data_IF_176107702035
#
_entry.id   IF_176107702035
#
_cell.length_a   1.000
_cell.length_b   1.000
_cell.length_c   1.000
_cell.angle_alpha   90.00
_cell.angle_beta   90.00
_cell.angle_gamma   90.00
#
_symmetry.space_group_name_H-M   'P 1'
#
loop_
_entity.id
_entity.type
_entity.pdbx_description
1 polymer ?
#
# COMPACT_ATOMS: atom_id res chain seq x y z
N UNK A 1 -73.28 49.37 -49.56
CA UNK A 1 -73.61 48.07 -47.76
C UNK A 1 -72.43 47.17 -48.54
N UNK A 2 -71.01 47.53 -48.03
CA UNK A 2 -70.26 46.29 -48.10
C UNK A 2 -70.07 45.94 -47.14
N UNK A 3 -70.47 44.35 -47.43
CA UNK A 3 -69.63 43.59 -46.66
C UNK A 3 -68.25 43.07 -46.31
N UNK A 4 -67.94 42.87 -45.43
CA UNK A 4 -66.48 42.38 -45.25
C UNK A 4 -66.29 41.14 -44.74
N UNK A 5 -65.91 40.10 -45.36
CA UNK A 5 -65.72 38.88 -45.00
C UNK A 5 -64.45 38.80 -44.36
N UNK A 6 -64.45 37.85 -43.03
CA UNK A 6 -63.53 38.22 -41.97
C UNK A 6 -63.04 36.36 -42.25
N UNK A 7 -61.81 36.31 -43.12
CA UNK A 7 -60.90 35.15 -43.18
C UNK A 7 -60.17 34.85 -42.11
N UNK A 8 -60.45 33.58 -40.98
CA UNK A 8 -59.62 33.12 -39.56
C UNK A 8 -58.73 32.33 -40.30
N UNK A 9 -57.62 32.34 -40.74
CA UNK A 9 -56.52 31.42 -40.58
C UNK A 9 -56.19 30.61 -39.27
N UNK A 10 -56.73 29.41 -39.50
CA UNK A 10 -56.26 28.24 -38.49
C UNK A 10 -54.39 27.91 -38.62
N UNK A 11 -53.27 28.36 -37.98
CA UNK A 11 -52.52 27.64 -38.51
C UNK A 11 -52.18 26.88 -37.22
N UNK A 12 -52.31 25.17 -37.99
CA UNK A 12 -51.98 24.13 -37.10
C UNK A 12 -50.20 23.91 -36.67
N UNK A 13 -50.05 24.15 -35.42
CA UNK A 13 -48.39 23.39 -35.29
C UNK A 13 -48.12 22.35 -34.49
N UNK A 14 -47.35 21.49 -35.54
CA UNK A 14 -47.44 20.43 -35.88
C UNK A 14 -46.41 19.99 -34.59
N UNK A 15 -46.36 19.83 -33.15
CA UNK A 15 -45.18 19.50 -32.64
C UNK A 15 -44.65 18.47 -32.66
N UNK A 16 -43.69 18.07 -33.34
CA UNK A 16 -42.58 16.61 -33.61
C UNK A 16 -41.99 16.80 -32.10
N UNK A 17 -42.31 15.82 -31.41
CA UNK A 17 -42.05 15.14 -30.18
C UNK A 17 -40.73 13.98 -30.70
N UNK A 18 -39.26 14.71 -30.60
CA UNK A 18 -38.13 13.65 -30.96
C UNK A 18 -38.23 12.71 -30.02
N UNK A 19 -38.99 11.97 -29.55
CA UNK A 19 -38.52 10.86 -28.32
C UNK A 19 -37.21 10.41 -28.79
N UNK A 20 -35.89 10.99 -28.05
CA UNK A 20 -35.02 10.20 -28.10
C UNK A 20 -34.40 9.24 -27.23
N UNK A 21 -34.15 7.92 -28.06
CA UNK A 21 -34.40 6.66 -27.53
C UNK A 21 -33.21 6.78 -26.85
N UNK A 22 -32.80 7.18 -25.07
CA UNK A 22 -31.74 6.69 -24.65
C UNK A 22 -32.35 5.16 -24.32
N UNK A 23 -30.94 4.31 -25.38
CA UNK A 23 -30.93 3.16 -24.64
C UNK A 23 -30.32 2.83 -23.15
N UNK A 24 -30.69 1.81 -22.90
CA UNK A 24 -29.88 1.64 -21.61
C UNK A 24 -28.49 2.12 -21.15
N UNK A 25 -28.26 3.02 -20.39
CA UNK A 25 -26.85 2.86 -20.42
C UNK A 25 -26.13 1.86 -19.98
N UNK A 26 -25.54 0.46 -20.64
CA UNK A 26 -24.99 -0.52 -20.16
C UNK A 26 -24.05 0.18 -19.28
N UNK A 27 -24.31 -0.66 -17.98
CA UNK A 27 -23.62 0.02 -16.62
C UNK A 27 -22.41 -0.82 -16.77
N UNK A 28 -21.32 -0.36 -16.49
CA UNK A 28 -20.22 -1.31 -16.84
C UNK A 28 -20.11 -2.00 -15.22
N UNK A 29 -20.02 -3.57 -16.01
CA UNK A 29 -19.99 -4.04 -14.72
C UNK A 29 -19.34 -3.94 -13.38
N UNK A 30 -19.07 -3.46 -12.75
CA UNK A 30 -18.15 -3.43 -11.42
C UNK A 30 -17.44 -4.74 -11.33
N UNK A 31 -16.15 -5.08 -10.79
CA UNK A 31 -15.68 -6.35 -10.02
C UNK A 31 -15.96 -5.96 -8.71
N UNK A 32 -16.84 -7.34 -7.92
CA UNK A 32 -16.40 -7.22 -7.00
C UNK A 32 -15.10 -8.23 -6.14
N UNK A 33 -15.26 -8.37 -5.05
CA UNK A 33 -13.66 -8.75 -4.65
C UNK A 33 -13.01 -9.69 -4.77
N UNK A 34 -13.68 -10.93 -5.55
CA UNK A 34 -12.99 -11.73 -6.46
C UNK A 34 -12.57 -11.80 -7.60
N UNK A 35 -13.41 -10.80 -8.31
CA UNK A 35 -13.18 -10.10 -10.33
C UNK A 35 -11.28 -9.48 -9.66
N UNK A 36 -11.37 -8.77 -8.52
CA UNK A 36 -10.28 -7.80 -8.56
C UNK A 36 -8.99 -8.84 -8.15
N UNK A 37 -9.23 -9.17 -7.22
CA UNK A 37 -8.06 -11.06 -7.14
C UNK A 37 -7.65 -11.56 -8.20
N UNK A 38 -8.67 -11.88 -9.05
CA UNK A 38 -8.21 -12.59 -10.05
C UNK A 38 -7.70 -11.61 -11.41
N UNK A 39 -8.27 -10.60 -11.44
CA UNK A 39 -7.42 -9.30 -11.98
C UNK A 39 -5.89 -9.47 -11.58
N UNK A 40 -5.30 -9.12 -10.23
CA UNK A 40 -4.55 -9.42 -9.93
C UNK A 40 -3.60 -10.26 -10.09
N UNK A 41 -3.92 -11.62 -9.84
CA UNK A 41 -3.39 -12.30 -10.41
C UNK A 41 -3.27 -12.85 -11.78
N UNK A 42 -4.06 -12.19 -12.45
CA UNK A 42 -4.07 -12.47 -14.11
C UNK A 42 -2.83 -11.49 -14.51
N UNK A 43 -2.97 -10.27 -13.86
CA UNK A 43 -1.60 -9.23 -13.80
C UNK A 43 -0.17 -9.97 -13.78
N UNK A 44 0.05 -10.32 -12.97
CA UNK A 44 1.31 -10.95 -12.31
C UNK A 44 1.63 -11.96 -13.37
N UNK A 45 0.78 -13.02 -13.58
CA UNK A 45 0.86 -14.18 -14.63
C UNK A 45 1.26 -13.52 -15.69
N UNK A 46 0.75 -12.59 -15.94
CA UNK A 46 1.18 -11.45 -17.76
C UNK A 46 2.51 -11.21 -17.38
N UNK A 47 2.31 -10.52 -16.38
CA UNK A 47 3.63 -9.88 -16.19
C UNK A 47 5.24 -10.55 -16.27
N UNK A 48 5.24 -12.16 -15.76
CA UNK A 48 5.84 -13.24 -15.49
C UNK A 48 6.03 -13.39 -17.25
N UNK A 49 5.33 -13.19 -18.16
CA UNK A 49 5.51 -14.17 -19.21
C UNK A 49 5.72 -12.67 -20.19
N UNK A 50 5.97 -11.83 -19.96
CA UNK A 50 6.40 -10.63 -20.39
C UNK A 50 5.32 -10.30 -21.56
N UNK A 51 3.78 -10.70 -21.34
CA UNK A 51 2.64 -10.42 -22.46
C UNK A 51 1.76 -9.55 -21.62
N UNK A 52 2.11 -8.01 -21.83
CA UNK A 52 1.04 -6.90 -21.18
C UNK A 52 -0.44 -7.10 -22.05
N UNK A 53 -0.54 -7.52 -22.88
CA UNK A 53 -1.47 -7.74 -23.71
C UNK A 53 -2.81 -9.10 -23.08
N UNK A 54 -2.16 -9.90 -22.49
CA UNK A 54 -2.62 -10.92 -21.81
C UNK A 54 -4.08 -10.21 -20.54
N UNK A 55 -3.68 -8.91 -20.38
CA UNK A 55 -4.62 -7.84 -19.27
C UNK A 55 -5.20 -6.53 -20.20
N UNK A 56 -6.57 -6.35 -19.53
CA UNK A 56 -7.31 -4.97 -20.06
C UNK A 56 -6.50 -4.24 -19.64
N UNK A 57 -5.33 -3.06 -20.20
CA UNK A 57 -5.02 -2.10 -20.14
C UNK A 57 -6.12 -1.13 -20.81
N UNK A 58 -6.09 0.19 -20.06
CA UNK A 58 -7.17 1.11 -20.74
C UNK A 58 -5.99 1.83 -21.58
N UNK A 59 -6.42 2.74 -22.33
CA UNK A 59 -5.70 3.65 -23.60
C UNK A 59 -4.40 4.90 -22.72
N UNK A 60 -5.05 4.79 -21.79
CA UNK A 60 -4.04 6.04 -20.68
C UNK A 60 -3.79 5.45 -19.30
N UNK A 61 -3.05 4.49 -19.04
CA UNK A 61 -2.23 3.66 -17.93
C UNK A 61 -1.25 4.59 -16.98
N UNK A 62 -1.77 4.99 -16.50
CA UNK A 62 -0.92 5.69 -15.04
C UNK A 62 -0.26 4.67 -14.35
N UNK A 63 1.10 4.08 -14.94
CA UNK A 63 2.01 3.67 -14.48
C UNK A 63 3.41 4.01 -13.06
N UNK A 64 3.46 3.44 -12.26
CA UNK A 64 4.98 4.24 -11.71
C UNK A 64 5.67 3.01 -11.04
N UNK A 65 6.43 3.21 -10.86
CA UNK A 65 7.87 2.13 -9.72
C UNK A 65 8.41 2.58 -9.06
N UNK A 66 8.27 2.56 -7.56
CA UNK A 66 8.97 3.07 -6.84
C UNK A 66 9.20 4.52 -6.67
N UNK A 67 7.91 4.98 -7.08
CA UNK A 67 7.74 6.60 -7.15
C UNK A 67 8.00 7.12 -8.24
N UNK A 68 8.40 6.82 -9.31
CA UNK A 68 9.01 7.12 -10.97
C UNK A 68 7.44 6.78 -11.90
N UNK A 69 7.07 7.71 -12.26
CA UNK A 69 6.49 7.35 -13.90
C UNK A 69 7.28 6.60 -15.15
N UNK A 70 7.21 5.53 -15.19
CA UNK A 70 7.71 4.87 -16.03
C UNK A 70 6.94 4.69 -17.27
N UNK A 71 5.82 4.95 -17.47
CA UNK A 71 4.76 5.15 -18.31
C UNK A 71 3.74 5.65 -18.15
N UNK A 72 3.21 6.18 -19.30
CA UNK A 72 1.59 7.28 -19.17
C UNK A 72 0.89 5.82 -20.32
N UNK A 73 1.36 5.08 -21.45
CA UNK A 73 0.50 4.71 -21.87
C UNK A 73 0.95 2.95 -22.14
N UNK A 74 0.29 2.58 -22.93
CA UNK A 74 0.66 0.72 -23.46
C UNK A 74 1.53 1.42 -24.76
N UNK A 75 2.17 0.20 -25.20
CA UNK A 75 2.39 -1.34 -24.54
C UNK A 75 3.28 -1.02 -22.92
N UNK A 76 2.62 -1.93 -21.79
CA UNK A 76 3.57 -1.72 -20.79
C UNK A 76 4.70 -2.43 -21.04
N UNK A 77 6.10 -2.34 -20.44
CA UNK A 77 7.36 -3.02 -20.33
C UNK A 77 8.50 -2.30 -20.46
N UNK A 78 8.22 -1.59 -19.49
CA UNK A 78 9.47 -1.13 -18.53
C UNK A 78 9.59 -1.56 -16.68
N UNK A 79 10.65 -1.29 -16.39
CA UNK A 79 11.03 -1.51 -15.16
C UNK A 79 10.77 -2.92 -14.75
N UNK A 80 9.98 -3.66 -13.74
CA UNK A 80 10.18 -4.93 -13.30
C UNK A 80 9.43 -5.72 -13.75
N UNK A 81 8.73 -5.25 -15.11
CA UNK A 81 7.59 -6.13 -16.60
C UNK A 81 9.14 -6.60 -17.32
N UNK A 82 10.30 -5.87 -17.41
CA UNK A 82 11.89 -6.19 -18.54
C UNK A 82 12.35 -7.77 -17.62
N UNK A 83 12.22 -7.29 -16.15
CA UNK A 83 12.81 -8.47 -15.67
C UNK A 83 12.84 -9.37 -14.84
N UNK A 84 11.31 -9.04 -14.43
CA UNK A 84 10.73 -10.51 -13.61
C UNK A 84 11.14 -11.64 -14.11
N UNK A 85 11.20 -12.87 -13.43
CA UNK A 85 11.66 -13.90 -14.07
C UNK A 85 11.04 -14.94 -13.76
N UNK A 86 10.18 -14.97 -12.42
CA UNK A 86 8.83 -15.85 -11.78
C UNK A 86 8.18 -15.38 -10.43
N UNK A 87 7.29 -15.83 -10.20
CA UNK A 87 6.77 -15.93 -8.91
C UNK A 87 4.85 -15.54 -9.63
N UNK A 88 3.97 -15.35 -8.46
CA UNK A 88 4.85 -14.87 -7.11
C UNK A 88 4.83 -16.84 -6.24
N UNK A 89 5.68 -16.63 -5.03
CA UNK A 89 5.66 -17.83 -4.34
C UNK A 89 4.64 -18.14 -3.61
N UNK A 90 4.60 -18.95 -2.08
CA UNK A 90 3.91 -18.82 -1.23
C UNK A 90 3.21 -17.87 -0.45
N UNK A 91 4.08 -16.40 -0.32
CA UNK A 91 3.88 -15.64 -0.06
C UNK A 91 3.15 -14.53 -0.74
N UNK A 92 2.01 -14.21 -0.73
CA UNK A 92 0.95 -14.02 -1.38
C UNK A 92 0.02 -13.20 -0.19
N UNK A 93 -0.64 -12.07 -0.24
CA UNK A 93 -1.13 -11.03 0.44
C UNK A 93 -1.79 -10.73 -0.82
N UNK A 94 -3.39 -10.79 -0.57
CA UNK A 94 -4.39 -10.10 -1.39
C UNK A 94 -5.46 -8.72 -0.85
N UNK A 95 -5.63 -7.67 -1.03
CA UNK A 95 -7.21 -6.64 -0.35
C UNK A 95 -6.98 -6.23 -1.49
N UNK A 96 -8.93 -6.30 -1.52
CA UNK A 96 -9.58 -5.76 -2.48
C UNK A 96 -10.38 -5.44 -2.24
N UNK A 97 -11.06 -3.93 -3.02
CA UNK A 97 -12.20 -2.71 -2.40
C UNK A 97 -12.67 -2.71 -3.16
N UNK A 98 -14.06 -3.20 -3.84
CA UNK A 98 -15.35 -3.62 -4.28
C UNK A 98 -15.54 -1.84 -4.84
N UNK A 99 -15.50 -0.97 -4.22
CA UNK A 99 -15.86 0.41 -3.53
C UNK A 99 -15.54 1.28 -4.71
N UNK A 100 -13.84 0.87 -4.35
CA UNK A 100 -12.75 1.79 -5.16
C UNK A 100 -12.20 1.79 -6.45
N UNK A 101 -13.00 0.16 -6.46
CA UNK A 101 -12.33 -0.71 -7.75
C UNK A 101 -11.28 -1.12 -7.80
N UNK A 102 -10.58 -1.13 -6.76
CA UNK A 102 -9.20 -1.35 -6.55
C UNK A 102 -8.38 -2.77 -5.84
N UNK A 103 -7.53 -3.14 -6.17
CA UNK A 103 -7.03 -4.61 -5.53
C UNK A 103 -5.17 -3.90 -4.88
N UNK A 104 -4.81 -4.22 -4.16
CA UNK A 104 -3.36 -4.48 -4.18
C UNK A 104 -2.47 -5.99 -2.91
N UNK A 105 -1.80 -6.15 -3.81
CA UNK A 105 -0.72 -7.13 -3.18
C UNK A 105 0.29 -6.76 -2.97
N UNK A 106 0.78 -7.77 -2.17
CA UNK A 106 2.01 -8.02 -1.04
C UNK A 106 2.52 -9.43 -1.28
N UNK A 107 3.57 -9.79 -2.51
CA UNK A 107 3.98 -11.12 -2.85
C UNK A 107 5.68 -10.80 -2.88
N UNK A 108 6.08 -12.13 -2.92
CA UNK A 108 7.42 -12.44 -3.44
C UNK A 108 7.26 -12.75 -4.96
N UNK A 109 8.28 -12.17 -5.71
CA UNK A 109 8.58 -12.49 -7.10
C UNK A 109 10.15 -12.85 -7.28
N UNK A 110 10.58 -13.48 -8.30
CA UNK A 110 11.79 -13.78 -8.80
C UNK A 110 12.33 -12.40 -9.74
N UNK A 111 13.08 -11.74 -9.27
CA UNK A 111 13.89 -10.67 -10.97
C UNK A 111 15.14 -11.46 -10.70
N UNK A 112 15.88 -11.79 -12.26
CA UNK A 112 16.89 -12.57 -12.32
C UNK A 112 17.63 -13.48 -11.41
N UNK A 113 15.85 -14.55 -11.37
CA UNK A 113 15.94 -15.15 -10.09
C UNK A 113 16.64 -15.10 -8.90
N UNK A 114 16.71 -13.83 -7.86
CA UNK A 114 16.78 -13.33 -6.92
C UNK A 114 15.59 -13.30 -6.62
N UNK A 115 14.86 -13.41 -5.35
CA UNK A 115 13.92 -13.05 -4.57
C UNK A 115 13.90 -11.11 -4.41
N UNK A 116 12.51 -10.99 -4.42
CA UNK A 116 12.31 -9.62 -4.31
C UNK A 116 10.55 -9.04 -3.90
N UNK A 117 10.66 -8.39 -3.00
CA UNK A 117 9.36 -8.09 -2.74
C UNK A 117 8.47 -7.26 -3.13
N UNK A 118 7.51 -7.60 -3.67
CA UNK A 118 6.32 -6.72 -4.65
C UNK A 118 5.24 -6.32 -4.07
N UNK A 119 5.10 -4.85 -3.53
CA UNK A 119 3.54 -4.14 -3.51
C UNK A 119 3.24 -4.12 -4.73
N UNK A 120 2.27 -4.46 -5.40
CA UNK A 120 1.53 -3.87 -6.22
C UNK A 120 -0.10 -3.34 -5.45
N UNK A 121 -0.55 -2.50 -6.98
CA UNK A 121 -1.79 -1.95 -6.48
C UNK A 121 -2.13 -1.65 -8.07
N UNK A 122 -3.88 -2.36 -8.51
CA UNK A 122 -4.56 -2.15 -9.49
C UNK A 122 -5.71 -1.43 -9.37
N UNK A 123 -5.98 -0.44 -10.16
CA UNK A 123 -7.21 0.29 -9.94
C UNK A 123 -8.06 0.08 -11.11
N UNK A 124 -9.15 0.21 -11.73
CA UNK A 124 -9.92 -0.27 -12.26
C UNK A 124 -11.14 0.61 -12.77
N UNK A 125 -11.24 0.69 -14.39
CA UNK A 125 -11.94 1.95 -14.55
C UNK A 125 -12.67 1.22 -16.16
N UNK A 126 -14.01 0.89 -15.53
CA UNK A 126 -14.98 0.67 -17.12
C UNK A 126 -14.05 -1.25 -17.06
N UNK A 127 -13.66 -1.76 -15.98
CA UNK A 127 -13.19 -3.41 -16.42
C UNK A 127 -11.71 -3.15 -16.49
N UNK A 128 -10.91 -1.69 -17.19
CA UNK A 128 -9.91 -2.26 -17.79
C UNK A 128 -8.81 -1.14 -16.62
N UNK A 129 -7.54 -2.14 -16.51
CA UNK A 129 -6.66 -1.16 -15.52
C UNK A 129 -6.15 0.23 -16.09
N UNK A 130 -6.70 1.05 -14.90
CA UNK A 130 -6.54 2.53 -15.38
C UNK A 130 -5.05 3.13 -14.74
N UNK A 131 -4.63 2.46 -13.34
CA UNK A 131 -3.77 2.43 -12.77
C UNK A 131 -3.32 1.71 -12.22
N UNK A 132 -1.30 1.23 -12.38
CA UNK A 132 -0.82 0.55 -11.41
C UNK A 132 0.06 1.45 -10.89
N UNK A 133 0.52 0.93 -9.48
CA UNK A 133 1.92 1.35 -8.92
C UNK A 133 2.39 0.30 -8.31
N UNK A 134 3.44 0.24 -8.58
CA UNK A 134 4.75 -0.76 -7.81
C UNK A 134 5.70 -0.18 -6.74
N UNK A 135 5.45 -1.07 -6.13
CA UNK A 135 6.52 -1.08 -4.74
C UNK A 135 7.83 -1.91 -4.66
N UNK A 136 8.78 -1.60 -5.18
CA UNK A 136 9.72 -3.11 -5.32
C UNK A 136 10.89 -2.94 -4.00
N UNK A 137 11.24 -3.84 -3.33
CA UNK A 137 12.53 -3.84 -2.86
C UNK A 137 13.09 -4.98 -3.22
N UNK A 138 14.50 -4.74 -3.51
CA UNK A 138 15.27 -5.37 -3.98
C UNK A 138 16.66 -5.40 -2.88
N UNK A 139 17.16 -6.18 -2.71
CA UNK A 139 18.61 -6.54 -2.04
C UNK A 139 18.56 -6.88 -0.28
N UNK A 140 17.13 -6.58 0.19
CA UNK A 140 17.03 -7.49 1.74
C UNK A 140 16.09 -8.03 1.76
N UNK A 141 15.68 -8.30 0.50
CA UNK A 141 14.78 -9.86 0.37
C UNK A 141 15.12 -10.68 0.67
N UNK A 142 14.87 -11.84 1.54
CA UNK A 142 15.55 -13.05 1.95
C UNK A 142 14.23 -13.63 2.02
N UNK A 143 13.84 -14.30 0.53
CA UNK A 143 12.75 -15.65 0.32
C UNK A 143 13.19 -16.41 1.51
N UNK A 144 14.31 -16.87 1.95
CA UNK A 144 13.89 -18.44 3.08
C UNK A 144 14.01 -18.05 4.14
N UNK A 145 13.77 -17.10 4.63
CA UNK A 145 13.01 -16.53 6.22
C UNK A 145 11.86 -16.78 6.39
N UNK A 146 11.50 -17.37 7.68
CA UNK A 146 10.35 -17.85 7.85
C UNK A 146 9.09 -17.47 7.62
N UNK A 147 9.00 -15.74 7.76
CA UNK A 147 8.89 -15.04 7.71
C UNK A 147 7.71 -14.47 6.11
N UNK A 148 8.65 -14.45 5.67
CA UNK A 148 8.61 -14.85 3.90
C UNK A 148 8.36 -16.33 3.24
N UNK A 149 8.35 -16.88 4.04
CA UNK A 149 7.66 -18.34 3.29
C UNK A 149 6.15 -18.36 2.90
N UNK A 150 5.87 -17.95 4.03
CA UNK A 150 3.87 -17.77 4.37
C UNK A 150 3.17 -16.41 4.23
N UNK A 151 2.65 -15.43 4.39
CA UNK A 151 1.71 -15.15 5.29
C UNK A 151 1.27 -15.38 6.61
N UNK A 152 1.32 -14.25 7.67
CA UNK A 152 0.97 -15.14 8.60
C UNK A 152 -0.72 -15.03 8.58
N UNK A 153 -1.03 -15.97 9.60
CA UNK A 153 -2.86 -16.36 9.17
C UNK A 153 -3.92 -15.19 9.42
N UNK A 154 -3.54 -14.56 10.08
CA UNK A 154 -4.36 -13.58 10.03
C UNK A 154 -4.09 -12.79 9.10
N UNK A 155 -3.46 -12.19 8.39
CA UNK A 155 -3.84 -11.57 7.35
C UNK A 155 -5.04 -11.90 6.36
N UNK A 156 -4.55 -13.46 6.10
CA UNK A 156 -5.21 -14.33 5.37
C UNK A 156 -7.12 -14.85 5.84
N UNK A 157 -7.36 -14.56 7.00
CA UNK A 157 -8.44 -14.79 7.52
C UNK A 157 -9.79 -13.32 7.15
N UNK A 158 -10.72 -14.12 6.85
CA UNK A 158 -11.75 -13.33 6.94
C UNK A 158 -12.20 -12.88 8.21
N UNK A 159 -12.86 -11.35 8.23
CA UNK A 159 -13.48 -11.46 9.78
C UNK A 159 -14.88 -11.68 9.52
N UNK A 160 -15.36 -12.26 10.91
CA UNK A 160 -16.44 -12.26 11.02
C UNK A 160 -17.71 -11.65 10.54
N UNK A 161 -18.91 -11.55 9.77
CA UNK A 161 -19.77 -10.38 9.43
C UNK A 161 -19.64 -9.37 10.80
N UNK A 162 -20.21 -9.85 11.62
CA UNK A 162 -20.40 -9.29 12.84
C UNK A 162 -19.33 -8.41 13.46
N UNK A 163 -17.79 -8.23 13.36
CA UNK A 163 -17.20 -7.73 13.46
C UNK A 163 -16.41 -6.92 12.88
N UNK A 164 -16.87 -6.93 11.15
CA UNK A 164 -16.33 -6.31 10.24
C UNK A 164 -16.98 -4.89 10.20
N UNK A 165 -15.55 -3.91 9.81
CA UNK A 165 -15.99 -2.96 9.72
C UNK A 165 -16.06 -1.60 8.65
N UNK A 166 -16.75 -0.98 8.42
CA UNK A 166 -17.01 -0.43 7.17
C UNK A 166 -15.74 0.71 6.40
N UNK A 167 -15.20 0.52 5.75
CA UNK A 167 -14.64 1.01 4.57
C UNK A 167 -14.12 2.57 4.97
N UNK A 168 -14.88 3.11 5.53
CA UNK A 168 -14.38 4.80 6.19
C UNK A 168 -13.60 4.07 7.17
N UNK A 169 -13.95 3.90 7.98
CA UNK A 169 -13.43 3.35 9.66
C UNK A 169 -11.97 2.68 9.35
N UNK A 170 -11.89 1.67 8.35
CA UNK A 170 -10.81 0.74 8.09
C UNK A 170 -9.15 1.87 7.44
N UNK A 171 -9.93 2.59 6.44
CA UNK A 171 -9.12 3.70 6.40
C UNK A 171 -8.73 4.97 7.59
N UNK A 172 -9.02 5.50 8.20
CA UNK A 172 -9.13 5.93 9.20
C UNK A 172 -8.31 5.68 10.03
N UNK A 173 -8.50 4.04 10.60
CA UNK A 173 -7.35 3.58 11.72
C UNK A 173 -6.71 3.18 11.03
N UNK A 174 -6.13 3.01 9.37
CA UNK A 174 -4.74 2.83 8.98
C UNK A 174 -3.89 4.06 8.90
N UNK A 175 -4.50 5.44 8.68
CA UNK A 175 -4.33 6.71 8.66
C UNK A 175 -3.83 7.06 10.10
N UNK A 176 -4.39 6.74 11.33
CA UNK A 176 -3.76 6.85 12.84
C UNK A 176 -2.57 6.21 12.86
N UNK A 177 -1.89 5.15 12.44
CA UNK A 177 -0.56 4.52 12.30
C UNK A 177 0.46 5.89 12.04
N UNK A 178 0.31 6.34 10.73
CA UNK A 178 1.06 7.38 10.46
C UNK A 178 0.83 8.58 11.59
N UNK A 179 -0.31 9.02 11.73
CA UNK A 179 -0.08 10.19 13.21
C UNK A 179 0.57 9.45 14.29
N UNK A 180 0.58 8.46 14.70
CA UNK A 180 1.22 7.85 15.84
C UNK A 180 2.87 7.95 15.58
N UNK A 181 3.58 7.79 14.44
CA UNK A 181 4.57 7.71 13.92
C UNK A 181 5.17 9.17 13.97
N UNK A 182 4.59 10.04 13.49
CA UNK A 182 4.92 11.45 13.39
C UNK A 182 4.77 12.34 14.73
N UNK A 183 3.29 11.70 15.43
CA UNK A 183 3.85 12.18 16.73
C UNK A 183 4.71 11.67 17.96
N UNK A 184 4.92 10.53 17.30
CA UNK A 184 5.94 9.98 18.41
C UNK A 184 5.43 9.39 19.48
N UNK A 185 3.96 9.29 19.13
CA UNK A 185 2.86 8.88 20.81
C UNK A 185 2.39 7.57 19.97
N UNK A 186 2.61 6.46 20.37
CA UNK A 186 1.80 5.06 20.10
C UNK A 186 0.30 4.96 20.25
N UNK A 187 -0.30 6.13 21.02
CA UNK A 187 -1.80 5.75 21.76
C UNK A 187 -2.77 6.46 20.73
N UNK A 188 -1.75 7.06 19.79
CA UNK A 188 -2.99 7.78 18.18
C UNK A 188 -3.29 6.79 17.64
N UNK A 189 -2.84 5.52 17.87
CA UNK A 189 -3.53 4.17 17.36
C UNK A 189 -4.11 3.40 18.14
N UNK A 190 -5.10 2.76 17.82
CA UNK A 190 -5.46 1.81 18.09
C UNK A 190 -5.15 0.26 18.17
N UNK A 191 -3.82 0.38 18.26
CA UNK A 191 -3.34 -1.27 18.95
C UNK A 191 -3.88 -2.02 19.24
N UNK A 192 -4.15 -3.60 18.86
CA UNK A 192 -4.16 -4.37 19.69
C UNK A 192 -2.88 -4.72 20.36
N UNK A 193 -3.02 -4.93 21.81
CA UNK A 193 -1.99 -5.65 22.79
C UNK A 193 -0.84 -6.95 22.22
N UNK A 194 -1.49 -7.71 21.25
CA UNK A 194 -1.05 -8.55 20.66
C UNK A 194 -0.61 -8.10 19.20
N UNK A 195 -0.66 -6.98 19.02
CA UNK A 195 -0.11 -6.13 18.08
C UNK A 195 1.32 -6.50 17.00
N UNK A 196 1.58 -7.52 16.01
CA UNK A 196 2.58 -7.71 15.12
C UNK A 196 3.31 -6.94 14.63
N UNK A 197 4.22 -6.35 13.94
CA UNK A 197 4.87 -5.54 12.69
C UNK A 197 5.95 -6.17 12.49
N UNK A 198 5.97 -6.60 10.51
CA UNK A 198 6.73 -7.18 10.06
C UNK A 198 6.74 -6.06 8.86
N UNK A 199 8.79 -5.66 8.70
CA UNK A 199 9.18 -5.24 7.80
C UNK A 199 9.99 -5.15 6.63
N UNK A 200 10.20 -5.23 5.62
CA UNK A 200 10.63 -6.62 4.30
C UNK A 200 10.87 -7.69 5.01
N UNK A 201 9.92 -8.54 5.64
CA UNK A 201 10.19 -9.83 5.85
C UNK A 201 11.22 -9.75 8.02
N UNK A 202 10.85 -8.78 8.34
CA UNK A 202 11.77 -8.43 9.89
C UNK A 202 10.70 -8.35 10.58
N UNK A 203 10.74 -9.02 11.49
CA UNK A 203 9.79 -9.19 12.69
C UNK A 203 10.28 -7.68 13.33
N UNK A 204 9.66 -6.39 13.73
CA UNK A 204 10.35 -5.62 13.94
C UNK A 204 9.62 -5.39 15.28
N UNK A 205 8.06 -5.78 15.50
CA UNK A 205 7.57 -5.64 17.13
C UNK A 205 6.57 -6.62 17.07
N UNK A 206 6.36 -7.37 17.97
CA UNK A 206 5.52 -8.53 18.50
C UNK A 206 6.14 -9.49 18.49
N UNK A 207 5.44 -10.64 18.38
CA UNK A 207 5.99 -11.86 17.62
C UNK A 207 7.39 -12.17 18.47
N UNK A 208 7.87 -13.24 17.55
CA UNK A 208 9.57 -13.44 18.41
C UNK A 208 10.31 -12.54 17.46
N UNK A 209 10.54 -11.24 17.70
CA UNK A 209 11.73 -10.99 17.51
C UNK A 209 12.69 -11.08 17.40
N UNK A 210 13.54 -11.35 16.84
CA UNK A 210 15.17 -11.47 16.67
C UNK A 210 15.91 -10.07 16.90
N UNK A 211 16.73 -9.93 17.79
CA UNK A 211 18.00 -8.93 17.29
C UNK A 211 18.87 -9.14 16.27
N UNK A 212 18.81 -8.16 15.54
CA UNK A 212 20.14 -8.03 14.68
C UNK A 212 21.28 -8.55 14.79
N UNK A 213 21.66 -9.51 14.09
CA UNK A 213 23.15 -10.27 14.44
C UNK A 213 24.04 -8.93 14.04
N UNK A 214 25.24 -9.32 14.86
CA UNK A 214 26.40 -8.87 13.43
C UNK A 214 26.97 -9.29 12.54
N UNK A 215 27.14 -8.30 11.46
CA UNK A 215 27.77 -9.16 10.19
C UNK A 215 28.91 -9.07 11.23
N UNK A 216 29.55 -10.76 10.54
CA UNK A 216 31.14 -11.08 11.65
C UNK A 216 32.41 -10.43 11.22
N UNK A 217 32.19 -9.48 10.10
CA UNK A 217 33.62 -8.81 9.35
C UNK A 217 33.63 -7.54 9.62
N UNK A 218 32.19 -6.99 10.59
CA UNK A 218 32.44 -5.58 10.58
C UNK A 218 33.31 -5.40 11.50
N UNK A 219 34.09 -3.97 11.75
CA UNK A 219 34.78 -3.31 12.60
C UNK A 219 34.15 -2.78 13.76
N UNK A 220 34.13 -3.04 15.01
CA UNK A 220 33.61 -2.56 16.00
C UNK A 220 33.13 -1.02 15.51
N UNK A 221 31.32 -0.75 15.64
CA UNK A 221 31.28 0.44 15.71
C UNK A 221 30.44 0.83 17.08
N UNK A 222 30.67 1.37 17.41
CA UNK A 222 30.12 1.94 18.86
C UNK A 222 28.95 2.57 18.83
N UNK A 223 28.66 3.58 17.57
CA UNK A 223 27.06 3.94 17.56
C UNK A 223 26.00 2.19 17.17
N UNK A 224 26.63 1.85 15.78
CA UNK A 224 25.63 0.65 15.59
C UNK A 224 25.93 -0.61 17.06
N UNK A 225 26.54 -0.54 18.32
CA UNK A 225 26.52 -1.57 19.14
C UNK A 225 25.81 -0.71 20.13
N UNK A 226 25.79 0.63 20.35
CA UNK A 226 24.31 1.48 21.41
C UNK A 226 23.30 0.70 20.42
N UNK A 227 23.01 1.49 19.36
CA UNK A 227 21.76 0.95 18.51
C UNK A 227 21.06 -0.36 18.41
N UNK A 228 21.80 -1.97 18.33
CA UNK A 228 21.45 -3.07 18.71
C UNK A 228 20.88 -2.73 20.36
N UNK A 229 21.55 -2.43 21.49
CA UNK A 229 21.35 -2.45 22.48
C UNK A 229 20.40 -1.97 22.78
N UNK A 230 19.42 -1.08 22.46
CA UNK A 230 18.78 0.24 22.19
C UNK A 230 17.50 -0.51 22.13
N UNK A 231 18.02 -1.08 20.36
CA UNK A 231 16.37 -1.50 20.04
C UNK A 231 16.26 -3.19 21.04
N UNK A 232 17.02 -3.90 21.23
CA UNK A 232 16.99 -4.76 22.40
C UNK A 232 16.16 -4.69 23.45
N UNK A 233 16.03 -3.36 24.39
CA UNK A 233 15.72 -3.02 25.32
C UNK A 233 14.66 -2.13 25.00
N UNK A 234 14.12 -2.03 23.89
CA UNK A 234 12.74 -1.24 23.69
C UNK A 234 11.55 -2.09 23.38
N UNK A 235 10.39 -1.54 24.25
CA UNK A 235 9.48 -1.90 24.83
C UNK A 235 8.89 -3.35 22.99
N UNK A 236 8.24 -4.55 23.43
CA UNK A 236 8.30 -5.33 22.00
C UNK A 236 6.51 -5.30 21.77
N UNK A 237 5.97 -4.19 22.09
CA UNK A 237 4.53 -3.66 21.74
C UNK A 237 4.20 -2.64 20.35
N UNK A 238 3.78 -2.39 19.47
CA UNK A 238 3.11 -1.10 18.52
C UNK A 238 3.32 0.27 19.36
N UNK A 239 2.61 0.00 20.04
CA UNK A 239 2.48 1.35 20.91
C UNK A 239 3.65 1.60 21.45
N UNK A 240 4.33 0.85 22.41
CA UNK A 240 5.09 1.12 22.98
C UNK A 240 6.89 1.51 22.37
N UNK A 241 7.10 0.80 21.58
CA UNK A 241 8.00 0.90 20.32
C UNK A 241 7.85 2.56 19.74
N UNK A 242 6.74 2.85 19.45
CA UNK A 242 6.45 4.41 18.65
C UNK A 242 6.78 5.25 19.89
N UNK A 243 5.85 5.18 20.84
CA UNK A 243 6.16 6.07 22.11
C UNK A 243 7.13 6.17 22.67
N UNK A 244 8.55 5.53 21.91
CA UNK A 244 10.10 5.61 22.84
C UNK A 244 10.78 6.42 22.05
N UNK A 245 10.23 7.10 20.88
CA UNK A 245 10.63 8.20 19.81
C UNK A 245 11.67 7.62 19.03
N UNK A 246 11.81 6.55 18.91
CA UNK A 246 12.60 5.81 17.98
C UNK A 246 12.41 6.12 16.44
N UNK A 247 11.36 6.69 15.90
CA UNK A 247 11.04 7.36 14.83
C UNK A 247 11.56 8.77 14.62
N UNK A 248 11.85 9.36 15.25
CA UNK A 248 11.86 10.88 15.21
C UNK A 248 12.76 11.24 13.97
N UNK A 249 13.99 10.59 13.60
CA UNK A 249 14.41 10.84 12.73
C UNK A 249 13.89 10.80 11.17
N UNK A 250 12.36 10.50 11.26
CA UNK A 250 11.45 10.49 10.25
C UNK A 250 10.69 12.26 10.20
N UNK A 251 11.44 12.99 9.24
CA UNK A 251 10.56 14.55 9.17
C UNK A 251 9.67 14.70 8.81
N UNK A 252 9.08 13.87 7.88
CA UNK A 252 7.69 13.92 7.28
C UNK A 252 7.59 12.50 7.08
N UNK A 253 6.00 12.17 6.94
CA UNK A 253 5.56 11.30 6.00
C UNK A 253 4.27 11.97 4.69
N UNK A 254 4.92 12.16 3.77
CA UNK A 254 3.60 12.67 2.76
C UNK A 254 3.96 12.28 0.87
N UNK A 255 3.56 11.67 -0.11
CA UNK A 255 1.80 11.51 0.92
C UNK A 255 1.23 10.46 1.36
N UNK A 256 0.59 10.54 2.71
CA UNK A 256 -0.25 9.09 2.86
C UNK A 256 -1.65 8.74 2.35
N UNK A 257 -1.66 7.99 1.88
CA UNK A 257 -2.33 7.18 0.57
C UNK A 257 -2.85 6.12 1.27
N UNK A 258 -4.13 5.96 2.01
CA UNK A 258 -4.78 4.53 2.06
C UNK A 258 -6.16 4.17 1.12
N UNK A 259 -5.53 3.44 0.01
CA UNK A 259 -5.79 3.23 -1.42
C UNK A 259 -7.23 2.06 -1.70
N UNK A 260 -6.68 0.42 -0.80
CA UNK A 260 -7.45 -0.49 -0.85
C UNK A 260 -8.24 -0.51 0.70
N UNK A 261 -9.31 -0.62 0.83
CA UNK A 261 -10.41 -0.72 1.96
C UNK A 261 -10.64 -2.35 1.98
N UNK A 262 -10.26 -3.65 2.27
CA UNK A 262 -11.01 -5.03 2.07
C UNK A 262 -12.11 -5.36 3.15
N UNK A 263 -13.19 -4.62 3.22
CA UNK A 263 -14.13 -5.10 4.52
C UNK A 263 -14.28 -6.47 4.71
N UNK A 264 -14.37 -7.52 3.94
CA UNK A 264 -14.06 -8.96 4.38
C UNK A 264 -13.39 -9.40 4.83
N UNK A 265 -11.94 -9.22 4.84
CA UNK A 265 -10.90 -9.37 5.36
C UNK A 265 -9.84 -8.54 6.44
N UNK A 266 -10.90 -7.38 6.74
CA UNK A 266 -10.73 -6.47 7.62
C UNK A 266 -8.73 -5.56 7.08
N UNK A 267 -8.49 -6.00 6.03
CA UNK A 267 -7.62 -5.03 5.49
C UNK A 267 -7.69 -3.58 5.14
N UNK A 268 -6.70 -2.71 5.29
CA UNK A 268 -6.54 -1.40 4.77
C UNK A 268 -5.11 -1.59 4.18
N UNK A 269 -5.10 -0.92 3.03
CA UNK A 269 -3.52 -1.01 2.37
C UNK A 269 -3.18 0.54 2.15
N UNK A 270 -1.75 0.91 2.50
CA UNK A 270 -1.68 2.52 2.20
C UNK A 270 -0.20 2.65 1.52
N UNK A 271 -0.24 3.26 0.97
CA UNK A 271 0.87 3.98 0.24
C UNK A 271 1.45 4.98 0.93
N UNK A 272 2.68 5.39 1.14
CA UNK A 272 3.39 5.99 2.08
C UNK A 272 4.84 6.57 1.50
N UNK A 273 4.91 8.04 1.67
CA UNK A 273 6.45 8.40 1.84
C UNK A 273 6.73 8.88 2.87
N UNK A 274 8.17 8.44 3.36
CA UNK A 274 8.82 8.75 4.18
C UNK A 274 10.21 9.50 4.24
N UNK A 275 10.05 10.68 4.72
CA UNK A 275 10.50 11.49 3.79
C UNK A 275 11.76 11.69 5.30
N UNK A 276 13.57 11.57 4.63
CA UNK A 276 14.44 11.44 6.18
C UNK A 276 15.77 12.82 5.92
N UNK A 277 15.58 14.11 6.13
CA UNK A 277 16.50 14.98 5.62
C UNK A 277 17.50 15.01 6.48
N UNK A 278 18.33 14.15 7.35
CA UNK A 278 19.06 13.87 8.54
C UNK A 278 19.18 15.33 9.16
N UNK A 279 18.81 15.88 9.30
CA UNK A 279 18.78 17.24 10.09
C UNK A 279 18.50 16.96 11.75
N UNK A 280 17.92 15.82 12.01
CA UNK A 280 18.50 15.20 13.20
C UNK A 280 19.42 14.37 13.56
N UNK A 281 20.62 15.15 14.69
CA UNK A 281 21.69 14.08 14.62
C UNK A 281 21.95 12.73 16.20
N UNK A 282 20.96 13.27 17.05
CA UNK A 282 20.23 12.56 17.75
C UNK A 282 19.14 12.37 18.50
N UNK A 283 18.76 11.41 18.54
CA UNK A 283 17.17 11.27 18.64
C UNK A 283 16.87 10.99 20.27
N UNK A 284 16.39 11.30 21.47
CA UNK A 284 15.73 11.05 21.97
C UNK A 284 14.94 10.21 22.36
N UNK A 285 15.26 9.35 23.28
CA UNK A 285 14.37 7.89 23.84
C UNK A 285 13.94 7.72 24.88
N UNK A 286 12.45 7.36 25.31
CA UNK A 286 11.94 7.42 25.79
C UNK A 286 10.95 5.81 26.41
N UNK A 287 11.88 5.83 27.86
CA UNK A 287 11.04 4.75 28.40
C UNK A 287 11.76 3.63 28.37
N UNK A 288 13.00 3.81 27.85
CA UNK A 288 14.20 2.53 27.44
C UNK A 288 15.14 2.43 28.94
N UNK A 289 15.33 1.06 29.66
CA UNK A 289 15.86 1.49 30.56
C UNK A 289 17.47 1.87 30.66
N UNK A 290 18.08 2.72 30.69
CA UNK A 290 19.71 3.21 30.62
C UNK A 290 19.77 3.24 29.33
N UNK A 291 19.08 3.95 28.69
CA UNK A 291 19.40 4.51 27.08
C UNK A 291 18.54 5.68 27.21
N UNK A 292 18.62 6.55 27.35
CA UNK A 292 18.15 8.39 27.38
C UNK A 292 18.20 9.05 25.60
N UNK A 293 18.87 8.42 24.74
CA UNK A 293 18.88 8.81 23.19
C UNK A 293 20.37 7.81 22.72
N UNK A 294 20.02 8.47 21.16
CA UNK A 294 20.56 7.33 20.45
C UNK A 294 20.68 8.29 19.08
N UNK A 295 22.05 7.95 18.66
CA UNK A 295 22.19 8.80 17.06
C UNK A 295 21.26 8.15 16.17
N UNK A 296 20.62 9.38 15.33
CA UNK A 296 20.10 9.43 14.15
C UNK A 296 20.56 8.76 13.04
N UNK A 297 19.90 8.34 11.96
CA UNK A 297 20.38 7.66 10.70
C UNK A 297 21.28 9.25 10.61
N UNK A 298 22.76 9.67 9.37
CA UNK A 298 23.47 10.70 9.06
C UNK A 298 22.43 10.59 7.45
N UNK A 299 22.41 9.50 7.02
CA UNK A 299 22.24 9.41 5.26
C UNK A 299 20.91 9.99 5.32
N UNK A 300 20.60 11.18 3.75
CA UNK A 300 18.99 11.32 4.00
C UNK A 300 18.66 10.77 2.77
N UNK A 301 17.31 10.33 2.71
CA UNK A 301 16.62 9.94 2.18
C UNK A 301 14.87 9.85 2.21
N UNK A 302 14.76 9.57 1.01
CA UNK A 302 13.13 8.97 1.10
C UNK A 302 12.92 7.60 1.27
N UNK A 303 11.95 6.97 1.92
CA UNK A 303 11.57 5.99 1.78
C UNK A 303 10.15 5.31 1.82
N UNK A 304 9.70 5.15 0.42
CA UNK A 304 8.29 4.85 -0.06
C UNK A 304 8.37 3.59 0.53
N UNK A 305 7.14 3.41 1.30
CA UNK A 305 6.27 1.93 1.82
C UNK A 305 4.66 2.02 1.37
N UNK A 306 4.88 0.87 1.33
CA UNK A 306 3.57 -0.05 1.36
C UNK A 306 3.06 -0.81 2.79
N UNK A 307 2.11 -0.63 3.67
CA UNK A 307 1.78 -1.07 4.41
C UNK A 307 -0.09 -1.62 4.42
N UNK A 308 0.18 -2.82 4.90
CA UNK A 308 -1.18 -3.47 4.80
C UNK A 308 -1.78 -3.79 6.43
N UNK A 309 -2.06 -3.10 7.04
CA UNK A 309 -2.64 -3.37 8.52
C UNK A 309 -3.83 -4.08 8.69
N UNK A 310 -3.84 -5.20 9.27
CA UNK A 310 -5.26 -6.65 9.55
C UNK A 310 -5.90 -5.56 10.90
N UNK A 311 -6.90 -5.14 10.69
CA UNK A 311 -8.00 -4.16 11.70
C UNK A 311 -8.90 -5.50 12.08
N UNK A 312 -9.45 -5.24 12.87
CA UNK A 312 -10.44 -6.33 13.76
C UNK A 312 -10.94 -5.12 14.84
N UNK A 313 -12.45 -5.28 15.46
CA UNK A 313 -12.49 -4.86 16.79
C UNK A 313 -12.65 -3.95 16.60
N UNK A 314 -12.23 -2.34 16.22
CA UNK A 314 -11.59 -0.82 15.94
C UNK A 314 -9.88 -1.17 16.48
N UNK A 315 -9.32 -2.11 16.20
CA UNK A 315 -7.82 -1.96 16.86
C UNK A 315 -6.59 -2.65 15.26
N UNK A 316 -5.50 -2.25 15.68
CA UNK A 316 -4.51 -2.87 13.89
C UNK A 316 -3.75 -4.01 15.09
N UNK A 317 -3.77 -5.03 14.26
CA UNK A 317 -3.14 -6.42 15.24
C UNK A 317 -2.03 -7.31 14.41
N UNK A 318 -1.89 -6.71 13.31
CA UNK A 318 -0.90 -6.88 12.41
C UNK A 318 -0.56 -5.99 11.44
N UNK A 319 0.53 -5.58 11.12
CA UNK A 319 1.08 -4.53 10.41
C UNK A 319 2.17 -5.28 9.10
N UNK A 320 1.91 -5.51 7.87
CA UNK A 320 2.60 -6.47 6.91
C UNK A 320 3.37 -5.15 6.23
N UNK A 321 4.67 -4.84 5.99
CA UNK A 321 5.34 -3.22 5.91
C UNK A 321 6.12 -3.76 4.63
N UNK A 322 6.30 -3.58 3.17
CA UNK A 322 7.58 -3.10 2.44
C UNK A 322 8.15 -1.35 2.75
N UNK A 323 9.40 -1.58 2.27
CA UNK A 323 9.87 -0.26 2.25
C UNK A 323 10.97 -0.62 1.14
N UNK A 324 11.49 0.63 0.16
CA UNK A 324 12.50 0.78 -0.19
C UNK A 324 13.26 2.32 -0.17
N UNK A 325 14.67 1.82 -0.19
CA UNK A 325 15.59 2.91 -0.29
C UNK A 325 15.60 3.80 -1.93
N UNK A 326 15.40 5.07 -1.81
CA UNK A 326 15.46 5.90 -2.82
C UNK A 326 16.10 7.45 -2.06
N UNK A 327 16.69 8.12 -3.12
CA UNK A 327 17.32 8.91 -2.73
C UNK A 327 16.50 10.18 -2.10
N UNK A 328 17.29 11.47 -1.48
CA UNK A 328 16.26 12.10 -0.55
C UNK A 328 15.73 13.33 -1.83
N UNK A 329 14.60 13.65 -1.95
CA UNK A 329 13.54 14.55 -2.95
C UNK A 329 13.27 13.93 -3.93
N UNK A 330 13.17 12.65 -3.77
CA UNK A 330 12.67 11.37 -4.86
C UNK A 330 11.35 11.52 -4.79
N UNK A 331 10.48 11.95 -5.65
CA UNK A 331 8.97 12.28 -5.93
C UNK A 331 8.27 10.93 -6.05
N UNK A 332 6.77 11.09 -5.39
CA UNK A 332 6.52 9.26 -5.22
C UNK A 332 5.09 9.11 -6.14
N UNK A 333 5.30 10.28 -7.54
CA UNK A 333 4.62 10.03 -9.08
C UNK A 333 3.00 10.05 -8.37
N UNK A 334 2.36 9.91 -7.60
CA UNK A 334 0.91 10.38 -6.83
C UNK A 334 0.44 11.22 -6.34
#
# INVERSE_FOLDING_TARGET
MKTKCLVTAVAVLVSIAIMGAFGPAVQAKQCDRQCLVNMMQRYLAAMVKHNPQAVPFADNVKFTENGEKIMESLPVGKGLWETVSGGPTAFQIYAADPVAQAVACLVIMKEKDKDILLGARLKLVDGKIAEVEHLVSRGNVDGSRPTLQKPRPGLLEDVPPAERMDRGELIKIGLSYYDALTGEDGTYAPFARECERHENGAVSVGGTRQAPKPKPEAKPDPEAELRMKAMAAMPNTCEGQISTGTFAYITDISPRRLVVADTQKGLAVGFSMFQHDGSLKVMPIKGVPGIDSMPAPQLRFNWPSMHIFKIRKGKIYEIEALGAYLPYGAKPGW
#
